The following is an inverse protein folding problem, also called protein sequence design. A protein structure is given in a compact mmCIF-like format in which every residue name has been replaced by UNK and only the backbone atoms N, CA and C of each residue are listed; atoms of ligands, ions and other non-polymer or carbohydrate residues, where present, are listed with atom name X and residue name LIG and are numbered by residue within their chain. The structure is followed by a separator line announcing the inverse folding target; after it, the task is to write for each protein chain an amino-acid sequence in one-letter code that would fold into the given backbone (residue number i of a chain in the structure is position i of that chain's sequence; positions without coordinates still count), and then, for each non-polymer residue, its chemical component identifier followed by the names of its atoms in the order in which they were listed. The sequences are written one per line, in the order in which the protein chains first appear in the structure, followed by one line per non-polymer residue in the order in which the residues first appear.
data_IF_973679297375
#
_entry.id   IF_973679297375
#
_cell.length_a   1.000
_cell.length_b   1.000
_cell.length_c   1.000
_cell.angle_alpha   90.00
_cell.angle_beta   90.00
_cell.angle_gamma   90.00
#
_symmetry.space_group_name_H-M   'P 1'
#
loop_
_entity.id
_entity.type
_entity.pdbx_description
1 polymer ?
#
# COMPACT_ATOMS: atom_id res chain seq x y z
N UNK A 1 2.82 2.29 -15.32
CA UNK A 1 3.31 1.43 -15.28
C UNK A 1 3.61 0.47 -13.58
N UNK A 2 3.19 1.41 -12.55
CA UNK A 2 2.55 1.17 -11.48
C UNK A 2 1.07 0.54 -11.32
N UNK A 3 0.20 0.73 -12.22
CA UNK A 3 -1.24 0.47 -12.27
C UNK A 3 -0.97 -1.17 -12.95
N UNK A 4 -0.32 -1.07 -14.41
CA UNK A 4 -0.13 -2.61 -14.50
C UNK A 4 -0.02 -3.76 -13.88
N UNK A 5 1.59 -3.38 -12.90
CA UNK A 5 2.01 -4.15 -12.00
C UNK A 5 0.73 -4.32 -11.00
N UNK A 6 -0.07 -3.65 -10.20
CA UNK A 6 -0.72 -3.59 -8.84
C UNK A 6 -1.51 -4.32 -9.21
N UNK A 7 -2.62 -5.06 -9.91
CA UNK A 7 -3.04 -6.34 -9.48
C UNK A 7 -2.63 -7.73 -9.38
N UNK A 8 -1.24 -7.68 -9.28
CA UNK A 8 -0.47 -8.68 -9.00
C UNK A 8 -0.23 -8.96 -7.85
N UNK A 9 -0.23 -7.93 -7.18
CA UNK A 9 -0.07 -7.90 -5.80
C UNK A 9 -1.69 -8.69 -5.12
N UNK A 10 -2.67 -8.52 -5.62
CA UNK A 10 -4.20 -9.33 -5.19
C UNK A 10 -3.92 -10.86 -5.54
N UNK A 11 -3.46 -11.24 -6.96
CA UNK A 11 -3.10 -12.49 -7.94
C UNK A 11 -2.25 -13.79 -7.03
N UNK A 12 -1.07 -13.06 -7.13
CA UNK A 12 0.08 -14.00 -6.47
C UNK A 12 -0.31 -14.18 -5.34
N UNK A 13 -0.11 -15.46 -4.93
CA UNK A 13 -0.30 -16.10 -3.66
C UNK A 13 1.13 -16.97 -3.07
N UNK A 14 2.24 -17.37 -4.19
CA UNK A 14 3.36 -18.32 -3.70
C UNK A 14 4.77 -16.97 -3.33
N UNK A 15 5.41 -17.37 -2.69
CA UNK A 15 6.36 -16.80 -1.53
C UNK A 15 7.25 -16.25 -2.86
N UNK A 16 7.79 -17.00 -3.86
CA UNK A 16 8.79 -16.42 -5.01
C UNK A 16 7.95 -15.44 -5.48
N UNK A 17 6.45 -15.38 -5.82
CA UNK A 17 5.95 -14.47 -6.83
C UNK A 17 6.01 -13.11 -6.01
N UNK A 18 5.56 -13.39 -4.91
CA UNK A 18 4.78 -12.56 -4.11
C UNK A 18 6.56 -11.28 -3.45
N UNK A 19 7.51 -11.64 -3.44
CA UNK A 19 8.84 -11.28 -3.15
C UNK A 19 9.60 -10.67 -4.70
N UNK A 20 9.13 -11.75 -5.74
CA UNK A 20 9.22 -10.82 -6.97
C UNK A 20 8.97 -9.72 -7.63
N UNK A 21 7.76 -9.54 -6.69
CA UNK A 21 6.38 -8.58 -7.43
C UNK A 21 7.33 -7.26 -6.41
N UNK A 22 7.56 -7.41 -5.01
CA UNK A 22 8.22 -6.23 -4.05
C UNK A 22 9.45 -5.92 -4.47
N UNK A 23 10.00 -7.04 -5.20
CA UNK A 23 11.55 -6.47 -5.53
C UNK A 23 11.76 -5.86 -6.41
N UNK A 24 10.46 -6.31 -7.42
CA UNK A 24 10.41 -5.20 -9.15
C UNK A 24 9.81 -4.06 -8.69
N UNK A 25 8.96 -4.09 -8.39
CA UNK A 25 8.48 -2.49 -7.34
C UNK A 25 8.85 -1.51 -6.50
N UNK A 26 10.26 -2.34 -6.12
CA UNK A 26 11.15 -1.72 -5.21
C UNK A 26 12.60 -1.38 -6.33
N UNK A 27 12.69 -2.12 -7.03
CA UNK A 27 13.83 -1.35 -8.50
C UNK A 27 12.86 -0.29 -9.21
N UNK A 28 11.67 -0.70 -9.29
CA UNK A 28 11.40 0.53 -10.19
C UNK A 28 11.19 1.65 -9.71
N UNK A 29 10.55 1.88 -8.32
CA UNK A 29 10.71 2.93 -7.54
C UNK A 29 12.30 3.47 -7.18
N UNK A 30 13.15 2.61 -7.41
CA UNK A 30 14.83 3.33 -7.14
C UNK A 30 15.15 3.75 -8.63
N UNK A 31 14.70 3.74 -9.89
CA UNK A 31 14.98 4.14 -11.07
C UNK A 31 13.86 5.58 -11.17
N UNK A 32 12.69 5.12 -10.65
CA UNK A 32 11.72 6.55 -10.94
C UNK A 32 12.08 8.42 -9.72
N UNK A 33 12.55 7.85 -8.75
CA UNK A 33 12.91 8.93 -7.85
C UNK A 33 14.24 8.76 -7.13
N UNK A 34 14.86 9.85 -6.86
CA UNK A 34 16.13 10.22 -6.31
C UNK A 34 16.47 9.10 -5.30
N UNK A 35 17.70 8.98 -4.57
CA UNK A 35 17.92 7.83 -3.45
C UNK A 35 17.82 8.91 -2.49
N UNK A 36 17.82 9.68 -2.35
CA UNK A 36 17.72 10.81 -1.28
C UNK A 36 16.36 11.49 -1.05
N UNK A 37 15.64 11.11 -1.40
CA UNK A 37 13.92 11.80 -1.39
C UNK A 37 13.27 10.49 -0.98
N UNK A 38 12.42 10.58 0.01
CA UNK A 38 11.00 9.49 0.33
C UNK A 38 9.73 10.24 -0.33
N UNK A 39 10.17 9.75 -1.59
CA UNK A 39 8.99 9.92 -2.58
C UNK A 39 7.51 9.14 -2.74
N UNK A 40 6.20 9.56 -3.18
CA UNK A 40 5.19 8.49 -2.74
C UNK A 40 5.68 7.12 -3.87
N UNK A 41 5.92 6.99 -4.02
CA UNK A 41 6.64 5.68 -5.42
C UNK A 41 7.55 4.88 -4.61
N UNK A 42 8.42 5.47 -3.86
CA UNK A 42 9.69 4.48 -2.98
C UNK A 42 8.76 4.18 -1.13
N UNK A 43 7.99 5.29 -0.95
CA UNK A 43 7.31 4.77 0.27
C UNK A 43 6.45 3.48 0.19
N UNK A 44 5.52 3.76 -1.00
CA UNK A 44 4.80 2.38 -1.54
C UNK A 44 5.67 1.28 -1.65
N UNK A 45 7.17 1.23 -2.37
CA UNK A 45 7.22 -0.16 -2.97
C UNK A 45 7.85 -0.55 -1.39
N UNK A 46 8.07 0.48 -0.30
CA UNK A 46 8.98 -0.09 0.59
C UNK A 46 7.66 -1.04 1.63
N UNK A 47 6.43 0.23 1.67
CA UNK A 47 5.47 -0.59 2.70
C UNK A 47 5.04 -2.05 1.76
N UNK A 48 5.19 -2.25 0.47
CA UNK A 48 4.65 -3.18 -0.28
C UNK A 48 5.65 -4.76 0.19
N UNK A 49 6.80 -4.19 0.75
CA UNK A 49 7.58 -5.48 0.79
C UNK A 49 7.31 -5.72 2.27
N UNK A 50 7.03 -5.15 3.10
CA UNK A 50 7.04 -5.36 4.43
C UNK A 50 5.84 -5.95 4.49
N UNK A 51 4.38 -5.82 2.97
CA UNK A 51 3.24 -6.29 3.57
C UNK A 51 3.43 -7.76 2.91
N UNK A 52 4.15 -7.96 1.96
CA UNK A 52 4.74 -9.33 1.20
C UNK A 52 6.11 -10.28 1.99
N UNK A 53 6.50 -9.63 3.45
CA UNK A 53 7.55 -10.27 3.48
C UNK A 53 7.06 -11.77 4.29
N UNK A 54 8.19 -12.39 4.20
CA UNK A 54 8.23 -14.39 4.45
C UNK A 54 9.10 -14.74 5.20
N UNK A 55 8.83 -15.44 6.62
CA UNK A 55 9.93 -16.10 7.55
C UNK A 55 10.65 -16.67 6.59
N UNK A 56 11.97 -16.36 7.63
CA UNK A 56 13.39 -16.51 7.18
C UNK A 56 13.74 -18.50 8.17
N UNK A 57 12.91 -18.38 8.88
CA UNK A 57 13.25 -19.45 9.75
C UNK A 57 11.76 -20.54 9.68
N UNK A 58 11.02 -20.10 9.09
CA UNK A 58 9.63 -21.35 8.73
C UNK A 58 9.89 -20.98 7.14
N UNK A 59 9.61 -22.72 6.49
CA UNK A 59 9.65 -22.60 4.65
C UNK A 59 8.08 -21.86 4.36
N UNK A 60 7.73 -21.43 3.25
CA UNK A 60 6.06 -21.09 3.52
C UNK A 60 5.76 -20.51 3.97
N UNK A 61 5.66 -20.13 5.32
CA UNK A 61 5.22 -18.73 5.98
C UNK A 61 5.01 -17.60 6.17
N UNK A 62 4.45 -16.64 6.07
CA UNK A 62 4.34 -15.25 6.33
C UNK A 62 5.32 -14.88 7.28
N UNK A 63 6.39 -14.02 7.05
CA UNK A 63 6.69 -12.72 8.36
C UNK A 63 5.41 -12.51 8.98
N UNK A 64 4.75 -12.77 9.53
CA UNK A 64 3.31 -11.94 10.51
C UNK A 64 3.70 -10.64 11.13
N UNK A 65 5.27 -10.49 11.94
CA UNK A 65 5.37 -9.63 12.16
C UNK A 65 5.92 -8.49 11.54
N UNK A 66 6.52 -8.81 10.32
CA UNK A 66 7.26 -8.18 9.23
C UNK A 66 5.58 -7.25 8.77
N UNK A 67 4.76 -8.26 8.51
CA UNK A 67 3.56 -7.30 7.91
C UNK A 67 2.51 -6.70 8.74
N UNK A 68 2.07 -7.00 10.14
CA UNK A 68 1.85 -6.28 10.84
C UNK A 68 2.35 -4.83 11.41
N UNK A 69 4.19 -5.12 10.96
CA UNK A 69 4.53 -3.70 11.29
C UNK A 69 4.42 -2.91 9.96
N UNK A 70 4.22 -3.32 8.97
CA UNK A 70 4.19 -2.88 7.28
C UNK A 70 2.40 -1.97 7.92
N UNK A 71 1.37 -2.67 8.01
CA UNK A 71 -0.42 -1.84 7.72
C UNK A 71 0.03 -1.52 9.02
N UNK A 72 0.67 -1.25 9.96
CA UNK A 72 1.12 -0.23 11.50
C UNK A 72 1.39 1.01 10.48
N UNK A 73 2.32 0.86 9.69
CA UNK A 73 2.88 2.75 8.76
C UNK A 73 1.34 3.01 7.52
N UNK A 74 0.60 2.26 7.74
CA UNK A 74 -0.30 2.74 6.65
C UNK A 74 -1.53 3.69 7.41
N UNK A 75 -1.10 4.39 8.05
CA UNK A 75 -2.14 5.58 8.01
C UNK A 75 -2.73 6.24 7.58
N UNK A 76 -3.63 7.36 8.16
CA UNK A 76 -4.59 8.31 7.01
C UNK A 76 -3.17 9.35 6.55
N UNK A 77 -2.62 9.59 7.36
CA UNK A 77 -1.44 11.02 6.97
C UNK A 77 -0.34 10.03 5.48
N UNK A 78 -0.56 8.86 6.04
CA UNK A 78 0.66 8.03 5.18
C UNK A 78 -0.27 7.84 3.59
N UNK A 79 -1.03 7.62 3.84
CA UNK A 79 -2.27 7.24 2.41
C UNK A 79 -2.12 8.78 1.24
N UNK A 80 -2.63 10.22 2.20
CA UNK A 80 -2.52 11.06 1.90
C UNK A 80 -1.70 12.01 1.25
N UNK A 81 -0.22 11.09 1.81
CA UNK A 81 1.44 12.09 1.17
C UNK A 81 1.44 10.87 0.18
N UNK A 82 0.76 9.65 -0.76
CA UNK A 82 0.92 9.10 -1.97
C UNK A 82 0.07 9.89 -2.67
N UNK A 83 0.63 9.29 -4.02
CA UNK A 83 -0.17 9.95 -5.07
C UNK A 83 -1.36 8.06 -5.28
N UNK A 84 -2.61 8.70 -5.83
CA UNK A 84 -3.88 7.49 -6.09
C UNK A 84 -3.26 6.55 -6.56
N UNK A 85 -2.29 6.08 -7.89
CA UNK A 85 -1.15 5.19 -8.45
C UNK A 85 -0.40 4.67 -7.69
N UNK A 86 -0.17 5.38 -6.75
CA UNK A 86 0.88 4.27 -5.94
C UNK A 86 0.12 3.54 -4.40
N UNK A 87 -1.04 4.17 -4.40
CA UNK A 87 -1.94 3.02 -3.29
C UNK A 87 -1.87 2.20 -3.58
N UNK A 88 -2.58 1.27 -5.19
CA UNK A 88 -3.17 0.22 -5.64
C UNK A 88 -2.47 -0.93 -5.39
N UNK A 89 -0.97 -1.27 -5.40
CA UNK A 89 -0.12 -2.94 -5.19
C UNK A 89 -0.60 -2.56 -3.42
N UNK A 90 -0.70 -1.44 -2.45
CA UNK A 90 -0.89 -1.56 -1.25
C UNK A 90 -2.47 -1.90 -1.00
N UNK A 91 -3.27 -1.27 -1.66
CA UNK A 91 -4.68 -2.19 -1.48
C UNK A 91 -4.80 -3.16 -1.75
N UNK A 92 -4.26 -3.71 -2.94
CA UNK A 92 -3.99 -5.22 -3.38
C UNK A 92 -3.55 -6.29 -2.55
N UNK A 93 -2.43 -5.77 -2.40
CA UNK A 93 -1.80 -6.35 -0.92
C UNK A 93 -2.93 -6.43 0.77
N UNK A 94 -3.27 -5.34 0.90
CA UNK A 94 -4.34 -5.54 1.72
C UNK A 94 -5.47 -6.37 1.88
N UNK A 95 -5.76 -6.12 0.05
CA UNK A 95 -7.14 -7.21 -0.22
C UNK A 95 -6.66 -8.67 0.02
N UNK A 96 -6.07 -8.92 -0.51
CA UNK A 96 -5.27 -10.38 -0.38
C UNK A 96 -4.86 -11.23 0.64
N UNK A 97 -4.56 -10.00 1.97
CA UNK A 97 -4.68 -10.66 3.66
C UNK A 97 -5.66 -10.82 4.31
N UNK A 98 -6.62 -9.80 4.15
CA UNK A 98 -8.22 -9.33 4.18
C UNK A 98 -9.07 -10.80 3.99
N UNK A 99 -8.85 -10.91 2.73
CA UNK A 99 -9.19 -12.67 2.05
C UNK A 99 -8.91 -13.84 2.43
N UNK A 100 -7.78 -13.88 2.42
CA UNK A 100 -6.76 -15.04 2.19
C UNK A 100 -5.87 -15.18 3.45
N UNK A 101 -5.42 -13.97 4.15
CA UNK A 101 -4.54 -13.96 5.05
C UNK A 101 -4.90 -15.29 6.26
N UNK A 102 -4.04 -16.00 6.49
CA UNK A 102 -4.02 -17.31 7.27
C UNK A 102 -4.17 -16.88 8.57
N UNK A 103 -3.70 -15.67 9.45
CA UNK A 103 -3.56 -15.30 10.53
C UNK A 103 -5.09 -14.03 10.70
N UNK A 104 -5.65 -14.25 11.63
CA UNK A 104 -6.91 -13.31 12.35
C UNK A 104 -6.03 -11.82 12.73
N UNK A 105 -5.33 -11.83 13.41
CA UNK A 105 -4.69 -10.56 13.41
C UNK A 105 -4.01 -9.77 11.99
N UNK A 106 -3.78 -10.19 11.06
CA UNK A 106 -2.98 -10.29 9.74
C UNK A 106 -4.01 -9.69 9.05
N UNK A 107 -5.61 -10.34 8.73
CA UNK A 107 -6.82 -9.92 7.64
C UNK A 107 -7.30 -8.76 9.01
N UNK A 108 -7.48 -8.92 10.43
CA UNK A 108 -7.93 -6.88 10.57
C UNK A 108 -7.14 -6.31 10.66
N UNK A 109 -5.52 -6.51 10.74
CA UNK A 109 -4.66 -5.08 9.96
C UNK A 109 -5.02 -4.49 8.94
N UNK A 110 -4.98 -5.39 8.08
CA UNK A 110 -5.40 -5.36 6.19
C UNK A 110 -6.53 -4.68 5.94
N UNK A 111 -7.56 -5.34 6.79
CA UNK A 111 -8.85 -4.44 6.87
C UNK A 111 -8.87 -3.05 7.23
N UNK A 112 -8.35 -3.26 8.60
CA UNK A 112 -7.99 -1.36 8.88
C UNK A 112 -7.38 -0.94 8.07
N UNK A 113 -6.53 -0.86 7.38
CA UNK A 113 -5.68 -0.64 6.40
C UNK A 113 -6.64 -0.19 5.43
N UNK A 114 -7.24 -0.39 4.39
CA UNK A 114 -8.44 -0.60 4.07
C UNK A 114 -9.76 0.67 4.18
N UNK A 115 -10.02 0.31 5.42
CA UNK A 115 -10.83 1.47 6.02
C UNK A 115 -10.08 2.92 6.20
N UNK A 116 -8.55 2.78 6.90
CA UNK A 116 -8.24 4.04 6.88
C UNK A 116 -7.81 4.65 5.67
N UNK A 117 -7.81 4.29 4.62
CA UNK A 117 -7.24 4.55 3.02
C UNK A 117 -8.70 5.27 2.32
N UNK A 118 -9.57 4.42 2.92
CA UNK A 118 -11.44 5.07 2.74
C UNK A 118 -11.29 6.49 3.24
N UNK A 119 -11.31 6.45 4.87
CA UNK A 119 -11.53 7.65 5.56
C UNK A 119 -10.73 9.34 5.14
N UNK A 120 -9.49 8.37 4.73
CA UNK A 120 -8.34 9.69 3.90
C UNK A 120 -8.56 9.92 2.52
N UNK A 121 -9.22 9.02 1.66
CA UNK A 121 -9.66 9.83 0.43
C UNK A 121 -10.97 10.43 0.43
N UNK A 122 -12.07 10.21 1.11
CA UNK A 122 -12.98 11.04 1.92
C UNK A 122 -12.98 12.24 2.32
N UNK A 123 -11.77 12.27 2.91
CA UNK A 123 -11.44 13.53 3.64
C UNK A 123 -10.77 14.29 2.77
N UNK A 124 -10.23 14.04 1.54
CA UNK A 124 -9.32 14.79 0.52
C UNK A 124 -10.98 15.08 -0.12
N UNK A 125 -11.78 14.22 -1.00
CA UNK A 125 -12.62 14.93 -1.03
C UNK A 125 -13.58 15.89 -0.39
N UNK A 126 -14.04 15.54 0.58
CA UNK A 126 -14.47 17.41 1.11
C UNK A 126 -13.50 18.21 1.70
N UNK A 127 -12.56 17.77 1.13
CA UNK A 127 -11.24 19.48 1.68
C UNK A 127 -11.59 19.78 0.15
N UNK A 128 -11.39 19.23 -1.07
CA UNK A 128 -11.76 19.19 -2.48
C UNK A 128 -12.79 20.45 -2.42
N UNK A 129 -14.21 19.96 -2.25
CA UNK A 129 -15.58 20.25 -2.48
C UNK A 129 -16.03 21.65 -1.47
N UNK A 130 -15.16 21.81 -0.42
CA UNK A 130 -15.14 22.94 0.51
C UNK A 130 -14.35 24.07 0.16
N UNK A 131 -13.21 23.66 -0.73
CA UNK A 131 -12.06 24.88 -1.82
C UNK A 131 -13.07 25.30 -2.77
N UNK A 132 -13.37 24.08 -3.68
CA UNK A 132 -14.49 24.97 -4.80
C UNK A 132 -15.81 25.76 -4.49
N UNK A 133 -16.27 25.39 -3.20
CA UNK A 133 -17.47 26.10 -2.21
C UNK A 133 -17.10 27.52 -2.20
N UNK A 134 -15.14 28.23 -1.31
CA UNK A 134 -14.83 28.90 -1.20
C UNK A 134 -14.66 29.75 -2.63
N UNK A 135 -14.19 29.49 -3.84
CA UNK A 135 -13.87 30.17 -5.08
C UNK A 135 -14.75 31.52 -5.27
N UNK A 136 -14.29 32.34 -5.79
CA UNK A 136 -14.91 33.64 -5.67
C UNK A 136 -15.37 32.87 -7.15
N UNK A 137 -16.61 33.37 -7.58
CA UNK A 137 -17.85 33.12 -8.04
C UNK A 137 -17.81 34.77 -9.44
N UNK A 138 -16.50 35.05 -10.05
CA UNK A 138 -16.09 35.82 -10.82
C UNK A 138 -17.61 36.34 -11.95
N UNK A 139 -17.99 37.26 -11.63
CA UNK A 139 -19.32 38.02 -12.54
C UNK A 139 -19.24 37.63 -13.89
#
# INVERSE_FOLDING_TARGET
HWEALSPLALKLASRESRCALAASMGAAAALLEPRDTQGPTRTSAAALVSLTAWSTTTVDEPDYEARLRGYATLLPATWARMRRTCCLPLLFAALHDARDGSDLALRQAAAQALERFMAAASDEDRELNRDALRAPQDP
#
